data_IF_299867402643
#
_entry.id   IF_299867402643
#
_cell.length_a   1.000
_cell.length_b   1.000
_cell.length_c   1.000
_cell.angle_alpha   90.00
_cell.angle_beta   90.00
_cell.angle_gamma   90.00
#
_symmetry.space_group_name_H-M   'P 1'
#
loop_
_entity.id
_entity.type
_entity.pdbx_description
1 polymer ?
#
# COMPACT_ATOMS: atom_id res chain seq x y z
N UNK A 1 -2.60 -18.69 12.81
CA UNK A 1 -1.62 -17.79 13.04
C UNK A 1 -1.64 -16.38 12.98
N UNK A 2 -1.49 -15.66 14.21
CA UNK A 2 -1.61 -14.08 14.18
C UNK A 2 0.09 -13.83 13.46
N UNK A 3 -0.05 -13.05 12.46
CA UNK A 3 1.61 -12.51 11.56
C UNK A 3 1.45 -11.53 12.97
N UNK A 4 2.73 -11.91 13.54
CA UNK A 4 3.43 -10.44 14.62
C UNK A 4 4.58 -9.86 13.86
N UNK A 5 4.13 -8.74 12.97
CA UNK A 5 5.08 -7.48 13.04
C UNK A 5 5.55 -6.51 14.25
N UNK A 6 7.10 -6.66 13.85
CA UNK A 6 7.75 -5.82 14.78
C UNK A 6 8.41 -4.89 14.00
N UNK A 7 8.53 -3.60 14.23
CA UNK A 7 8.84 -2.55 13.36
C UNK A 7 10.36 -2.58 13.58
N UNK A 8 11.05 -2.56 12.49
CA UNK A 8 12.36 -2.26 12.52
C UNK A 8 13.11 -0.95 11.94
N UNK A 9 12.29 -0.09 12.02
CA UNK A 9 12.99 1.50 11.43
C UNK A 9 11.46 2.40 11.59
N UNK A 10 11.66 4.04 11.00
CA UNK A 10 10.22 4.46 10.99
C UNK A 10 9.46 4.18 9.89
N UNK A 11 8.54 4.66 9.88
CA UNK A 11 7.53 4.66 8.36
C UNK A 11 7.87 5.77 7.61
N UNK A 12 7.60 5.87 6.10
CA UNK A 12 7.75 6.56 5.45
C UNK A 12 6.68 6.38 4.38
N UNK A 13 5.97 7.73 4.27
CA UNK A 13 5.12 8.01 3.26
C UNK A 13 5.07 7.68 1.83
N UNK A 14 4.57 6.64 1.09
CA UNK A 14 4.83 5.60 -0.60
C UNK A 14 3.58 6.12 -0.64
N UNK A 15 3.79 6.54 -2.52
CA UNK A 15 2.92 7.03 -3.50
C UNK A 15 2.51 5.77 -4.22
N UNK A 16 4.28 4.92 -4.67
CA UNK A 16 3.65 4.17 -5.30
C UNK A 16 3.93 2.68 -5.03
N UNK A 17 3.45 1.68 -5.35
CA UNK A 17 3.55 0.51 -5.03
C UNK A 17 3.94 -0.55 -6.26
N UNK A 18 5.00 -1.60 -6.59
CA UNK A 18 4.24 -2.46 -7.39
C UNK A 18 3.69 -4.03 -6.58
N UNK A 19 2.46 -3.90 -7.90
CA UNK A 19 1.53 -4.94 -6.82
C UNK A 19 1.34 -5.78 -8.20
N UNK A 20 1.61 -7.15 -7.12
CA UNK A 20 1.77 -8.38 -8.32
C UNK A 20 0.12 -9.45 -8.04
N UNK A 21 -1.10 -8.29 -7.37
CA UNK A 21 -2.34 -9.36 -7.77
C UNK A 21 -3.15 -9.16 -8.69
N UNK A 22 -3.25 -8.74 -9.33
CA UNK A 22 -3.96 -8.45 -10.88
C UNK A 22 -2.86 -9.01 -12.11
N UNK A 23 -1.29 -9.04 -11.86
CA UNK A 23 -0.56 -9.14 -12.84
C UNK A 23 0.57 -9.77 -11.72
N UNK A 24 1.18 -11.16 -12.44
CA UNK A 24 2.09 -11.61 -12.08
C UNK A 24 4.01 -11.33 -12.31
N UNK A 25 3.88 -10.36 -13.46
CA UNK A 25 4.87 -9.67 -13.77
C UNK A 25 5.40 -8.68 -12.69
N UNK A 26 3.83 -7.79 -12.11
CA UNK A 26 3.96 -6.77 -11.46
C UNK A 26 3.48 -5.74 -12.20
N UNK A 27 2.56 -4.47 -11.79
CA UNK A 27 2.09 -3.37 -12.38
C UNK A 27 2.73 -2.04 -11.23
N UNK A 28 3.06 -1.19 -11.63
CA UNK A 28 3.25 -0.22 -11.42
C UNK A 28 1.86 0.72 -10.60
N UNK A 29 1.42 0.88 -9.71
CA UNK A 29 0.10 1.38 -9.04
C UNK A 29 0.31 2.61 -8.06
N UNK A 30 -0.52 3.53 -7.96
CA UNK A 30 -0.81 4.98 -7.28
C UNK A 30 -1.04 3.95 -5.89
N UNK A 31 -0.98 4.05 -5.00
CA UNK A 31 -1.21 4.20 -3.28
C UNK A 31 -1.95 5.33 -2.51
N UNK A 32 -2.95 5.06 -1.76
CA UNK A 32 -3.55 5.67 -1.01
C UNK A 32 -4.22 5.06 -0.01
N UNK A 33 -4.14 5.11 1.16
CA UNK A 33 -4.90 4.87 2.22
C UNK A 33 -6.17 5.49 2.31
N UNK A 34 -7.17 4.46 3.16
CA UNK A 34 -8.36 4.94 3.21
C UNK A 34 -8.91 4.60 4.52
N UNK A 35 -10.19 5.69 4.46
CA UNK A 35 -10.37 6.38 6.21
C UNK A 35 -12.08 5.90 5.75
N UNK A 36 -13.00 6.65 7.40
CA UNK A 36 -14.00 6.47 7.87
C UNK A 36 -14.75 7.90 7.39
N UNK A 37 -14.10 8.77 7.14
CA UNK A 37 -14.37 10.13 6.27
C UNK A 37 -14.91 10.06 5.51
N UNK A 38 -16.43 10.21 5.21
CA UNK A 38 -17.18 10.71 4.47
C UNK A 38 -17.33 11.92 3.40
N UNK A 39 -16.88 12.51 3.78
CA UNK A 39 -16.18 13.68 3.01
C UNK A 39 -15.06 13.84 2.44
N UNK A 40 -14.15 13.25 2.53
CA UNK A 40 -12.89 12.59 2.38
C UNK A 40 -12.33 11.78 3.20
N UNK A 41 -12.49 10.19 2.18
CA UNK A 41 -12.20 9.04 2.89
C UNK A 41 -10.59 8.58 2.28
N UNK A 42 -10.00 9.54 1.40
CA UNK A 42 -8.19 9.07 1.47
C UNK A 42 -7.77 9.83 2.12
N UNK A 43 -6.37 9.34 2.76
CA UNK A 43 -5.50 9.57 3.42
C UNK A 43 -4.20 8.85 2.68
N UNK A 44 -3.13 9.45 3.42
CA UNK A 44 -1.68 9.00 2.95
C UNK A 44 -1.37 7.75 3.13
N UNK A 45 -0.94 6.86 2.24
CA UNK A 45 -0.45 5.41 2.79
C UNK A 45 1.19 5.73 3.41
N UNK A 46 1.87 4.69 4.08
CA UNK A 46 2.96 4.11 4.29
C UNK A 46 3.25 3.11 4.55
N UNK A 47 4.51 3.05 4.25
CA UNK A 47 5.61 1.57 4.41
C UNK A 47 6.33 2.01 5.58
N UNK A 48 6.31 0.52 6.36
CA UNK A 48 7.11 0.29 7.83
C UNK A 48 7.81 -0.88 7.40
N UNK A 49 9.41 -1.12 7.59
CA UNK A 49 10.22 -2.03 7.33
C UNK A 49 9.65 -2.64 8.83
N UNK A 50 9.34 -3.75 8.86
CA UNK A 50 8.97 -4.59 9.68
C UNK A 50 10.02 -6.07 9.47
N UNK A 51 10.43 -6.58 10.85
CA UNK A 51 10.52 -8.09 10.82
C UNK A 51 8.83 -8.98 11.19
N UNK A 52 9.25 -9.93 9.87
CA UNK A 52 8.03 -11.10 10.24
C UNK A 52 8.57 -12.32 10.36
N UNK A 53 7.93 -12.61 11.29
CA UNK A 53 8.68 -14.53 12.25
C UNK A 53 8.30 -15.28 10.99
N UNK A 54 9.23 -15.54 10.37
CA UNK A 54 9.84 -16.75 9.65
C UNK A 54 10.32 -15.98 8.10
N UNK A 55 9.62 -14.69 7.52
CA UNK A 55 10.25 -14.25 6.34
C UNK A 55 11.31 -13.40 6.24
N UNK A 56 11.63 -12.79 7.34
CA UNK A 56 12.74 -11.24 7.54
C UNK A 56 11.98 -10.51 7.46
N UNK A 57 13.28 -9.65 6.70
CA UNK A 57 12.24 -8.09 6.81
C UNK A 57 11.52 -7.88 5.49
N UNK A 58 10.45 -7.00 5.74
CA UNK A 58 10.04 -6.82 4.76
C UNK A 58 9.21 -5.30 4.88
N UNK A 59 8.55 -5.20 4.06
CA UNK A 59 7.82 -3.37 3.88
C UNK A 59 6.28 -3.56 4.08
N UNK A 60 5.96 -3.21 5.64
CA UNK A 60 4.71 -3.70 5.39
C UNK A 60 3.79 -2.35 4.94
N UNK A 61 3.12 -2.13 4.00
CA UNK A 61 2.56 -0.79 3.13
C UNK A 61 0.77 -0.94 3.80
N UNK A 62 0.72 0.25 4.51
CA UNK A 62 -0.24 0.58 5.49
C UNK A 62 -1.01 1.66 4.95
N UNK A 63 -2.23 2.09 5.27
CA UNK A 63 -3.29 3.47 4.82
C UNK A 63 -4.03 3.46 6.19
N UNK A 64 -5.26 3.92 6.00
CA UNK A 64 -6.18 4.27 6.76
C UNK A 64 -6.72 3.21 7.14
N UNK A 65 -7.71 3.66 8.37
CA UNK A 65 -8.76 2.27 9.40
C UNK A 65 -9.36 1.24 8.25
N UNK A 66 -9.56 1.86 6.78
CA UNK A 66 -10.32 1.09 5.98
C UNK A 66 -9.08 0.47 4.85
N UNK A 67 -7.99 0.52 5.11
CA UNK A 67 -6.74 -0.19 4.71
C UNK A 67 -6.17 0.59 3.64
N UNK A 68 -5.62 0.28 2.71
CA UNK A 68 -5.43 1.18 1.22
C UNK A 68 -5.95 0.59 0.12
N UNK A 69 -6.00 1.81 -1.22
CA UNK A 69 -6.41 1.40 -2.69
C UNK A 69 -5.18 1.90 -3.34
N UNK A 70 -5.34 1.02 -4.38
CA UNK A 70 -4.76 1.22 -5.73
C UNK A 70 -5.13 1.32 -7.00
N UNK A 71 -4.66 1.92 -7.54
CA UNK A 71 -4.78 1.86 -8.71
C UNK A 71 -3.57 1.52 -10.05
N UNK A 72 -3.67 1.61 -11.54
CA UNK A 72 -2.79 1.21 -12.03
C UNK A 72 -2.17 3.07 -12.24
N UNK A 73 -1.11 3.24 -12.90
CA UNK A 73 -0.17 3.90 -12.89
C UNK A 73 -0.70 4.82 -13.97
N UNK A 74 -1.14 3.81 -15.10
CA UNK A 74 -1.58 4.01 -16.06
C UNK A 74 -3.06 4.38 -16.22
N UNK A 75 -3.34 4.59 -15.42
CA UNK A 75 -5.22 4.95 -15.44
C UNK A 75 -5.14 6.15 -14.55
N UNK A 76 -6.12 7.37 -15.43
CA UNK A 76 -6.20 8.86 -15.04
C UNK A 76 -7.46 8.65 -14.58
N UNK A 77 -7.88 8.42 -13.65
CA UNK A 77 -9.34 8.35 -13.31
C UNK A 77 -9.24 8.72 -11.80
N UNK A 78 -10.17 9.32 -10.78
CA UNK A 78 -10.40 10.01 -9.80
C UNK A 78 -10.41 8.68 -8.51
N UNK A 79 -9.78 8.65 -6.99
CA UNK A 79 -10.14 7.92 -6.41
C UNK A 79 -11.85 7.43 -6.03
N UNK A 80 -12.01 6.03 -6.20
CA UNK A 80 -13.31 5.15 -6.32
C UNK A 80 -13.80 4.81 -5.78
N UNK A 81 -14.16 4.07 -4.67
CA UNK A 81 -15.11 2.73 -4.60
C UNK A 81 -15.60 1.85 -5.71
N UNK A 82 -16.44 2.78 -6.51
CA UNK A 82 -16.80 1.93 -7.89
C UNK A 82 -16.06 1.80 -8.71
N UNK A 83 -15.35 2.57 -8.72
CA UNK A 83 -14.37 1.92 -10.37
C UNK A 83 -13.69 0.61 -10.18
N UNK A 84 -14.09 -0.17 -11.16
CA UNK A 84 -13.40 -1.26 -11.34
C UNK A 84 -11.26 -1.63 -11.53
N UNK A 85 -11.50 -0.04 -12.18
CA UNK A 85 -9.81 -0.24 -12.39
C UNK A 85 -9.03 -0.36 -10.99
N UNK A 86 -9.73 0.11 -10.05
CA UNK A 86 -9.54 0.17 -8.29
C UNK A 86 -9.88 -0.72 -7.44
N UNK A 87 -8.78 -0.84 -6.79
CA UNK A 87 -9.32 -2.09 -5.29
C UNK A 87 -8.25 -1.64 -4.05
N UNK A 88 -9.04 -2.31 -3.59
CA UNK A 88 -8.80 -2.34 -2.12
C UNK A 88 -8.02 -3.23 -1.21
N UNK A 89 -6.60 -3.41 -0.76
CA UNK A 89 -6.46 -4.13 0.73
C UNK A 89 -5.94 -3.98 1.91
N UNK A 90 -6.34 -4.61 2.65
CA UNK A 90 -5.90 -4.27 3.81
C UNK A 90 -4.83 -3.67 4.03
N UNK A 91 -3.68 -4.36 3.78
CA UNK A 91 -2.18 -3.98 3.39
C UNK A 91 -1.47 -4.60 2.50
N UNK A 92 -0.35 -4.48 1.80
CA UNK A 92 0.40 -5.45 1.64
C UNK A 92 1.75 -5.43 2.28
N UNK A 93 2.54 -6.82 1.89
CA UNK A 93 4.13 -7.12 2.64
C UNK A 93 4.82 -7.08 1.14
N UNK A 94 6.01 -6.22 0.79
CA UNK A 94 6.83 -6.19 -0.05
C UNK A 94 8.05 -6.63 0.18
N UNK A 95 8.85 -7.87 0.02
CA UNK A 95 9.83 -7.74 0.51
C UNK A 95 10.85 -6.87 -0.23
N UNK A 96 10.64 -6.52 -1.08
CA UNK A 96 12.09 -5.94 -2.11
C UNK A 96 11.59 -3.97 -1.58
N UNK A 97 12.98 -3.52 -1.10
CA UNK A 97 12.38 -1.78 -1.51
C UNK A 97 12.13 -1.41 -2.62
N UNK A 98 12.63 -1.93 -3.67
CA UNK A 98 12.62 -1.56 -5.37
C UNK A 98 11.09 -1.41 -5.70
N UNK A 99 10.36 -1.78 -5.18
CA UNK A 99 9.06 -2.17 -4.99
C UNK A 99 8.05 -1.09 -4.59
N UNK A 100 8.91 0.20 -4.08
CA UNK A 100 8.43 1.21 -3.31
C UNK A 100 8.69 2.68 -4.02
N UNK A 101 7.66 3.52 -4.13
CA UNK A 101 8.24 4.87 -4.50
C UNK A 101 7.76 5.65 -3.31
N UNK A 102 9.01 6.67 -2.42
CA UNK A 102 8.19 7.67 -1.18
C UNK A 102 8.36 8.65 -1.99
N UNK A 103 7.04 9.53 -0.97
CA UNK A 103 6.72 10.52 -1.30
C UNK A 103 8.40 11.14 -1.09
N UNK A 104 8.13 12.47 -1.56
CA UNK A 104 9.64 13.86 -1.33
C UNK A 104 9.53 14.32 -0.05
N UNK A 105 10.35 14.27 0.70
CA UNK A 105 11.06 15.08 2.09
C UNK A 105 10.15 16.64 1.77
#
# INVERSE_FOLDING_TARGET
MFARFKEAGPSKQVIQVKSFERRAEGEWCWVTGWSDDGGYPQCPAYAQLVEDSGAGLTNLVYGGIWGIRLKPVSVDEEWSIESPNQWGEPYLSLADPDDLVYASP
#
